data_IF_191270512248
#
_entry.id   IF_191270512248
#
_cell.length_a   1.000
_cell.length_b   1.000
_cell.length_c   1.000
_cell.angle_alpha   90.00
_cell.angle_beta   90.00
_cell.angle_gamma   90.00
#
_symmetry.space_group_name_H-M   'P 1'
#
loop_
_entity.id
_entity.type
_entity.pdbx_description
1 polymer ?
#
# COMPACT_ATOMS: atom_id res chain seq x y z
N UNK A 1 15.77 -12.31 -3.72
CA UNK A 1 14.05 -12.60 -3.32
C UNK A 1 13.34 -11.19 -3.51
N UNK A 2 11.72 -11.86 -3.87
CA UNK A 2 11.19 -10.67 -3.91
C UNK A 2 10.14 -10.74 -2.92
N UNK A 3 9.59 -9.54 -2.80
CA UNK A 3 8.84 -9.30 -1.53
C UNK A 3 7.25 -8.98 -2.11
N UNK A 4 6.23 -9.88 -1.40
CA UNK A 4 4.93 -9.56 -1.93
C UNK A 4 4.41 -8.68 -0.08
N UNK A 5 3.17 -8.35 -1.07
CA UNK A 5 1.89 -7.66 -0.14
C UNK A 5 1.10 -8.30 -0.23
N UNK A 6 -0.07 -8.65 0.83
CA UNK A 6 -1.10 -9.50 0.35
C UNK A 6 -1.99 -7.97 0.73
N UNK A 7 -3.02 -7.67 -0.61
CA UNK A 7 -4.17 -6.65 -0.30
C UNK A 7 -5.57 -6.56 -0.71
N UNK A 8 -6.33 -6.33 -0.33
CA UNK A 8 -7.56 -6.40 -0.82
C UNK A 8 -7.81 -6.50 -2.19
N UNK A 9 -8.58 -6.53 -2.88
CA UNK A 9 -8.72 -6.66 -4.66
C UNK A 9 -9.36 -5.04 -4.85
N UNK A 10 -10.01 -4.10 -3.97
CA UNK A 10 -10.46 -3.57 -4.08
C UNK A 10 -9.18 -2.49 -4.05
N UNK A 11 -8.12 -2.37 -3.09
CA UNK A 11 -6.65 -1.82 -3.80
C UNK A 11 -6.40 -1.81 -4.74
N UNK A 12 -6.24 -3.13 -5.51
CA UNK A 12 -5.76 -3.32 -6.64
C UNK A 12 -6.10 -2.52 -7.70
N UNK A 13 -7.63 -2.82 -7.59
CA UNK A 13 -8.54 -1.82 -8.58
C UNK A 13 -8.02 -0.50 -8.28
N UNK A 14 -8.03 -0.05 -7.26
CA UNK A 14 -7.99 1.19 -7.43
C UNK A 14 -6.68 1.80 -7.44
N UNK A 15 -5.54 1.16 -7.32
CA UNK A 15 -4.08 0.63 -7.95
C UNK A 15 -4.52 1.13 -9.77
N UNK A 16 -4.84 0.46 -10.05
CA UNK A 16 -4.51 -0.02 -11.41
C UNK A 16 -5.57 1.42 -12.25
N UNK A 17 -6.34 1.95 -11.61
CA UNK A 17 -7.59 3.05 -12.13
C UNK A 17 -6.75 4.27 -11.32
N UNK A 18 -5.44 4.64 -10.94
CA UNK A 18 -4.82 5.45 -10.42
C UNK A 18 -5.60 6.53 -9.34
N UNK A 19 -6.31 5.80 -9.01
CA UNK A 19 -7.22 6.59 -7.85
C UNK A 19 -6.44 6.08 -6.48
N UNK A 20 -5.63 5.32 -6.22
CA UNK A 20 -4.68 5.07 -4.94
C UNK A 20 -2.95 5.05 -5.23
N UNK A 21 -1.82 5.82 -5.01
CA UNK A 21 -0.70 6.00 -5.43
C UNK A 21 0.03 5.47 -4.23
N UNK A 22 -0.61 5.05 -2.78
CA UNK A 22 0.55 4.49 -2.07
C UNK A 22 -0.22 2.98 -1.22
N UNK A 23 0.46 2.69 -1.01
CA UNK A 23 0.07 1.08 -0.40
C UNK A 23 1.17 1.28 1.35
N UNK A 24 -0.14 1.18 2.33
CA UNK A 24 -0.45 1.22 3.97
C UNK A 24 -0.20 -0.41 4.37
N UNK A 25 0.95 -0.45 4.98
CA UNK A 25 1.35 -1.33 5.87
C UNK A 25 1.83 -1.32 6.99
N UNK A 26 1.48 -1.92 7.98
CA UNK A 26 1.95 -1.80 10.01
C UNK A 26 2.91 -2.38 9.98
N UNK A 27 3.97 -2.95 9.00
CA UNK A 27 5.36 -3.02 8.81
C UNK A 27 6.52 -2.46 7.97
N UNK A 28 7.29 -2.63 7.82
CA UNK A 28 8.50 -1.75 7.27
C UNK A 28 9.49 -3.03 6.27
N UNK A 29 9.61 -2.95 5.56
CA UNK A 29 10.23 -4.12 4.88
C UNK A 29 11.12 -2.82 3.71
N UNK A 30 12.33 -3.16 3.73
CA UNK A 30 13.46 -2.37 2.87
C UNK A 30 13.68 -2.27 1.28
N UNK A 31 12.29 -2.11 0.41
CA UNK A 31 11.85 -2.25 -0.51
C UNK A 31 11.67 -1.15 -1.32
N UNK A 32 12.65 -0.23 -1.07
CA UNK A 32 12.74 1.23 -1.90
C UNK A 32 13.66 1.16 -3.14
N UNK A 33 12.57 1.30 -4.38
CA UNK A 33 12.85 1.31 -5.36
C UNK A 33 12.81 0.42 -6.00
N UNK A 34 12.63 -0.59 -5.34
CA UNK A 34 12.11 -2.05 -5.71
C UNK A 34 11.23 -2.57 -5.90
N UNK A 35 10.89 -3.33 -7.15
CA UNK A 35 9.53 -4.18 -7.73
C UNK A 35 9.22 -4.95 -6.34
N UNK A 36 7.89 -4.73 -6.22
CA UNK A 36 6.99 -5.74 -5.18
C UNK A 36 5.82 -6.55 -5.70
N UNK A 37 5.52 -7.41 -5.48
CA UNK A 37 4.01 -8.24 -6.21
C UNK A 37 2.99 -7.89 -5.37
N UNK A 38 1.86 -7.33 -5.56
CA UNK A 38 0.75 -7.45 -4.79
C UNK A 38 -0.07 -8.13 -5.19
N UNK A 39 -0.47 -9.44 -3.79
CA UNK A 39 -1.59 -10.64 -3.92
C UNK A 39 -2.67 -10.04 -3.74
N UNK A 40 -3.54 -10.59 -4.41
CA UNK A 40 -5.18 -10.69 -4.42
C UNK A 40 -5.19 -11.38 -3.07
N UNK A 41 -5.87 -10.92 -2.11
CA UNK A 41 -6.33 -11.48 -1.00
C UNK A 41 -7.47 -12.28 -0.92
N UNK A 42 -8.13 -12.15 -1.70
CA UNK A 42 -9.54 -13.56 -2.57
C UNK A 42 -8.76 -14.56 -2.67
N UNK A 43 -8.28 -14.47 -3.94
CA UNK A 43 -7.37 -15.11 -4.94
C UNK A 43 -6.22 -16.03 -4.91
N UNK A 44 -5.85 -14.86 -4.29
CA UNK A 44 -4.21 -15.70 -3.44
C UNK A 44 -2.97 -15.26 -4.78
N UNK A 45 -3.11 -14.59 -5.64
CA UNK A 45 -2.21 -14.83 -6.56
C UNK A 45 -1.60 -13.16 -6.84
N UNK A 46 -0.46 -13.00 -7.34
CA UNK A 46 -0.09 -11.91 -7.59
C UNK A 46 -0.83 -11.17 -8.79
N UNK A 47 -1.48 -10.06 -8.72
CA UNK A 47 -2.04 -9.21 -9.75
C UNK A 47 -1.92 -8.12 -10.34
N UNK A 48 -0.10 -7.85 -9.42
CA UNK A 48 0.13 -6.49 -9.89
C UNK A 48 1.66 -6.16 -9.27
N UNK A 49 2.38 -5.75 -9.76
CA UNK A 49 3.33 -5.16 -9.74
C UNK A 49 3.88 -4.42 -9.64
N UNK A 50 4.30 -3.73 -8.67
CA UNK A 50 4.76 -2.17 -8.30
C UNK A 50 6.24 -1.99 -8.40
N UNK A 51 6.39 -0.88 -8.19
CA UNK A 51 7.68 -0.01 -7.89
C UNK A 51 7.68 0.73 -6.74
N UNK A 52 8.28 0.63 -5.52
CA UNK A 52 8.21 1.56 -4.70
C UNK A 52 8.98 2.69 -4.62
N UNK A 53 8.84 3.99 -5.10
CA UNK A 53 9.38 4.91 -4.50
C UNK A 53 10.02 5.34 -3.37
N UNK A 54 9.42 5.61 -2.08
CA UNK A 54 9.74 5.98 -0.56
C UNK A 54 8.95 5.39 0.12
N UNK A 55 9.73 5.57 1.47
CA UNK A 55 8.65 4.65 2.44
C UNK A 55 8.32 6.03 3.41
N UNK A 56 7.72 5.76 3.55
CA UNK A 56 7.51 7.16 4.64
C UNK A 56 7.09 6.47 6.32
N UNK A 57 7.78 7.03 7.23
CA UNK A 57 7.52 6.42 8.42
C UNK A 57 6.04 7.34 8.89
N UNK A 58 5.01 6.65 9.47
CA UNK A 58 3.93 7.39 9.55
C UNK A 58 3.52 7.60 11.20
N UNK A 59 4.88 6.38 11.94
CA UNK A 59 4.94 6.52 13.52
C UNK A 59 5.17 7.72 14.16
N UNK A 60 5.84 8.53 13.41
CA UNK A 60 6.84 9.67 13.54
C UNK A 60 5.88 11.04 13.32
N UNK A 61 4.43 11.09 13.24
CA UNK A 61 3.80 12.02 12.70
C UNK A 61 2.39 11.68 14.01
N UNK A 62 2.38 13.04 14.04
CA UNK A 62 1.18 13.44 15.23
C UNK A 62 0.21 12.55 14.97
N UNK A 63 -1.19 12.02 15.68
CA UNK A 63 -2.81 11.17 15.61
C UNK A 63 -3.52 12.45 14.44
N UNK A 64 -3.41 13.51 14.19
CA UNK A 64 -3.89 14.21 13.65
C UNK A 64 -3.55 13.96 12.30
N UNK A 65 -2.22 13.91 11.87
CA UNK A 65 -1.85 14.19 10.32
C UNK A 65 -1.86 12.87 10.22
N UNK A 66 -1.77 11.89 10.99
CA UNK A 66 -1.96 10.23 10.88
C UNK A 66 -3.17 10.51 10.26
N UNK A 67 -4.59 10.78 10.95
CA UNK A 67 -5.74 10.48 10.69
C UNK A 67 -6.18 11.15 9.15
N UNK A 68 -5.37 12.62 9.00
CA UNK A 68 -5.58 12.99 7.35
C UNK A 68 -4.82 12.56 6.20
N UNK A 69 -3.60 11.63 6.33
CA UNK A 69 -3.03 10.77 5.33
C UNK A 69 -4.35 9.96 5.12
N UNK A 70 -4.58 9.03 6.14
CA UNK A 70 -5.48 8.16 6.46
C UNK A 70 -7.10 8.20 4.86
N UNK A 71 -7.03 9.34 5.70
CA UNK A 71 -8.79 10.06 4.62
C UNK A 71 -8.34 10.34 3.19
N UNK A 72 -7.10 10.67 3.11
CA UNK A 72 -6.79 11.12 1.48
C UNK A 72 -6.64 9.70 0.90
N UNK A 73 -6.48 8.70 1.72
CA UNK A 73 -5.83 7.41 1.13
C UNK A 73 -7.49 6.49 0.99
N UNK A 74 -8.22 7.25 1.44
CA UNK A 74 -9.77 6.68 1.09
C UNK A 74 -9.68 5.07 1.84
N UNK A 75 -9.59 5.08 2.82
CA UNK A 75 -9.43 3.60 4.02
C UNK A 75 -10.70 4.04 4.88
N UNK A 76 -11.60 4.54 4.72
CA UNK A 76 -12.69 4.73 6.05
C UNK A 76 -13.43 2.92 5.97
N UNK A 77 -13.59 1.64 4.59
CA UNK A 77 -14.15 0.74 5.54
C UNK A 77 -12.68 -0.58 6.42
N UNK A 78 -12.02 0.18 6.28
CA UNK A 78 -10.54 -0.26 6.96
C UNK A 78 -9.91 0.40 8.29
N UNK A 79 -10.98 1.54 9.00
CA UNK A 79 -10.42 1.82 10.16
C UNK A 79 -9.51 1.34 11.47
N UNK A 80 -10.12 -0.53 11.35
CA UNK A 80 -9.47 -0.88 12.65
C UNK A 80 -7.90 -1.20 11.77
N UNK A 81 -7.53 -1.46 10.88
CA UNK A 81 -6.02 -1.49 10.59
C UNK A 81 -5.46 -0.03 10.27
N UNK A 82 -6.26 0.98 11.01
CA UNK A 82 -5.90 2.60 10.58
C UNK A 82 -4.74 2.39 11.23
N UNK A 83 -4.89 1.51 13.33
CA UNK A 83 -3.98 2.48 13.80
C UNK A 83 -2.59 1.46 13.47
N UNK A 84 -2.81 0.82 13.12
CA UNK A 84 -1.99 -0.35 12.61
C UNK A 84 -0.53 -0.11 11.28
N UNK A 85 -1.28 1.14 10.48
CA UNK A 85 -0.81 1.31 8.93
C UNK A 85 0.37 2.03 9.78
N UNK A 86 1.46 1.91 9.89
CA UNK A 86 2.82 2.43 10.28
C UNK A 86 3.60 3.32 9.54
N UNK A 87 3.35 2.47 7.91
CA UNK A 87 4.25 2.82 6.80
C UNK A 87 3.76 3.15 5.66
N UNK A 88 4.39 4.22 4.63
CA UNK A 88 3.47 4.47 3.53
C UNK A 88 4.09 3.89 2.67
N UNK A 89 4.08 2.97 1.63
CA UNK A 89 5.13 2.64 0.65
C UNK A 89 4.58 3.53 -0.71
N UNK A 90 5.13 4.29 -1.44
CA UNK A 90 4.99 5.59 -2.75
C UNK A 90 4.98 4.30 -3.99
N UNK A 91 4.34 4.67 -4.91
CA UNK A 91 3.81 3.86 -5.82
C UNK A 91 4.60 4.57 -7.24
N UNK A 92 5.67 4.35 -7.79
CA UNK A 92 6.23 5.17 -8.93
C UNK A 92 5.71 4.42 -10.14
N UNK A 93 5.08 3.37 -10.45
CA UNK A 93 4.54 2.94 -11.11
C UNK A 93 4.40 1.34 -10.86
N UNK A 94 3.17 0.89 -12.13
CA UNK A 94 3.11 -0.59 -11.59
C UNK A 94 2.67 -1.48 -13.10
N UNK A 95 2.75 -2.85 -13.12
CA UNK A 95 2.60 -3.59 -14.11
C UNK A 95 1.52 -4.41 -14.21
N UNK A 96 0.89 -4.41 -14.54
CA UNK A 96 -0.48 -5.25 -14.44
C UNK A 96 -0.17 -6.92 -14.87
N UNK A 97 -0.04 -7.81 -14.63
CA UNK A 97 0.22 -9.31 -14.40
C UNK A 97 -0.57 -10.16 -15.11
N UNK A 98 -2.18 -9.74 -14.51
CA UNK A 98 -3.33 -10.13 -15.29
C UNK A 98 -4.41 -9.91 -16.30
#
# INVERSE_FOLDING_TARGET
>A
MFHTFHVSPEIIKNIKEGKKKNALKGYYVPVEGKQIGLINSDTDKIDLVIKVGQILDLTILSREDKQTIMEEENIEESLRPYFSCNYMYTIDSFENIQ
#
